data_IF_916900640505
#
_entry.id   IF_916900640505
#
_cell.length_a   1.000
_cell.length_b   1.000
_cell.length_c   1.000
_cell.angle_alpha   90.00
_cell.angle_beta   90.00
_cell.angle_gamma   90.00
#
_symmetry.space_group_name_H-M   'P 1'
#
loop_
_entity.id
_entity.type
_entity.pdbx_description
1 polymer ?
#
# COMPACT_ATOMS: atom_id res chain seq x y z
N UNK A 1 -43.42 10.73 52.68
CA UNK A 1 -43.77 10.17 51.06
C UNK A 1 -43.08 10.98 49.97
N UNK A 2 -42.48 9.53 49.98
CA UNK A 2 -42.60 8.79 49.07
C UNK A 2 -43.29 8.65 47.65
N UNK A 3 -42.60 8.61 46.29
CA UNK A 3 -41.81 7.16 46.24
C UNK A 3 -40.93 7.60 44.49
N UNK A 4 -39.94 7.00 44.52
CA UNK A 4 -38.59 7.05 43.68
C UNK A 4 -39.58 5.68 42.80
N UNK A 5 -39.16 6.25 41.23
CA UNK A 5 -38.68 4.84 40.43
C UNK A 5 -37.77 5.05 39.54
N UNK A 6 -36.43 4.99 40.04
CA UNK A 6 -35.36 4.54 38.82
C UNK A 6 -35.75 4.15 37.52
N UNK A 7 -35.47 4.72 36.44
CA UNK A 7 -34.29 3.62 34.92
C UNK A 7 -33.05 4.35 34.64
N UNK A 8 -32.28 3.73 34.77
CA UNK A 8 -31.26 3.15 34.71
C UNK A 8 -30.45 3.95 32.72
N UNK A 9 -29.91 5.07 32.91
CA UNK A 9 -29.06 5.14 31.67
C UNK A 9 -27.92 4.59 31.99
N UNK A 10 -27.61 3.70 30.91
CA UNK A 10 -26.99 2.68 30.60
C UNK A 10 -25.71 4.21 30.32
N UNK A 11 -24.81 4.56 30.58
CA UNK A 11 -23.48 4.88 29.64
C UNK A 11 -22.94 3.99 29.00
N UNK A 12 -23.44 4.02 28.09
CA UNK A 12 -22.76 3.08 26.92
C UNK A 12 -22.08 3.98 26.19
N UNK A 13 -20.68 4.34 26.95
CA UNK A 13 -19.21 4.51 26.12
C UNK A 13 -19.13 4.15 24.74
N UNK A 14 -19.38 4.69 23.47
CA UNK A 14 -19.25 4.07 22.10
C UNK A 14 -17.60 3.54 21.98
N UNK A 15 -17.70 2.48 21.46
CA UNK A 15 -16.40 1.77 21.27
C UNK A 15 -15.44 2.19 20.54
N UNK A 16 -14.29 2.29 21.20
CA UNK A 16 -13.04 2.94 21.39
C UNK A 16 -12.07 2.76 19.84
N UNK A 17 -11.37 3.72 19.30
CA UNK A 17 -10.74 3.18 18.58
C UNK A 17 -11.47 3.25 16.68
N UNK A 18 -11.92 3.33 15.97
CA UNK A 18 -11.84 3.92 14.83
C UNK A 18 -10.95 5.21 14.46
N UNK A 19 -9.69 5.11 13.87
CA UNK A 19 -8.96 6.58 12.80
C UNK A 19 -9.88 7.73 12.73
N UNK A 20 -9.85 8.25 13.13
CA UNK A 20 -10.82 10.10 12.35
C UNK A 20 -10.18 10.00 11.38
N UNK A 21 -10.97 9.55 10.48
CA UNK A 21 -10.89 10.29 8.54
C UNK A 21 -10.22 9.19 8.27
N UNK A 22 -10.30 7.87 7.49
CA UNK A 22 -9.86 7.88 6.34
C UNK A 22 -11.06 8.80 5.22
N UNK A 23 -10.46 9.02 4.40
CA UNK A 23 -11.17 10.15 3.38
C UNK A 23 -12.36 9.43 3.28
N UNK A 24 -13.14 10.32 3.51
CA UNK A 24 -15.13 10.76 3.23
C UNK A 24 -15.19 9.93 1.80
N UNK A 25 -14.44 9.46 0.76
CA UNK A 25 -14.54 9.27 -0.71
C UNK A 25 -13.60 8.19 -1.17
N UNK A 26 -14.06 7.25 -0.30
CA UNK A 26 -13.29 5.83 -1.05
C UNK A 26 -14.79 4.78 -1.02
N UNK A 27 -15.67 5.23 -0.99
CA UNK A 27 -16.98 4.78 -0.76
C UNK A 27 -17.68 3.82 -1.98
N UNK A 28 -17.16 4.29 -3.52
CA UNK A 28 -17.60 4.41 -4.50
C UNK A 28 -16.99 4.01 -5.40
N UNK A 29 -15.76 2.53 -5.35
CA UNK A 29 -15.60 1.89 -6.76
C UNK A 29 -16.85 0.64 -6.46
N UNK A 30 -17.39 0.77 -7.49
CA UNK A 30 -18.08 -0.70 -7.84
C UNK A 30 -17.07 -1.82 -8.17
N UNK A 31 -17.28 -3.05 -6.70
CA UNK A 31 -16.91 -4.04 -7.27
C UNK A 31 -17.62 -5.22 -7.78
N UNK A 32 -18.68 -4.29 -8.42
CA UNK A 32 -19.71 -5.36 -8.88
C UNK A 32 -19.99 -6.66 -9.85
N UNK A 33 -18.37 -6.44 -10.51
CA UNK A 33 -18.41 -7.85 -11.41
C UNK A 33 -17.79 -9.03 -10.75
N UNK A 34 -17.20 -8.94 -9.41
CA UNK A 34 -17.14 -10.36 -8.31
C UNK A 34 -17.93 -9.95 -7.30
N UNK A 35 -18.26 -9.31 -6.86
CA UNK A 35 -19.46 -8.59 -5.48
C UNK A 35 -18.22 -9.91 -4.34
N UNK A 36 -17.41 -9.28 -3.58
CA UNK A 36 -16.49 -9.44 -2.67
C UNK A 36 -17.06 -10.59 -1.72
N UNK A 37 -16.09 -11.23 -1.43
CA UNK A 37 -16.74 -12.13 -0.17
C UNK A 37 -15.47 -12.25 0.36
N UNK A 38 -14.83 -11.71 0.67
CA UNK A 38 -13.07 -11.82 1.62
C UNK A 38 -13.61 -12.22 3.19
N UNK A 39 -12.72 -12.50 3.59
CA UNK A 39 -13.13 -12.82 5.11
C UNK A 39 -12.09 -12.93 5.97
N UNK A 40 -11.76 -12.49 7.13
CA UNK A 40 -10.24 -12.12 8.08
C UNK A 40 -10.22 -13.29 7.91
N UNK A 41 -10.88 -14.39 8.51
CA UNK A 41 -10.13 -15.53 8.71
C UNK A 41 -9.19 -16.30 7.44
N UNK A 42 -9.21 -15.67 6.29
CA UNK A 42 -8.51 -16.00 5.55
C UNK A 42 -6.91 -15.58 5.42
N UNK A 43 -6.76 -14.35 6.65
CA UNK A 43 -5.65 -14.19 7.13
C UNK A 43 -5.12 -15.22 8.41
N UNK A 44 -4.30 -16.25 7.97
CA UNK A 44 -3.69 -17.40 8.93
C UNK A 44 -2.44 -16.92 9.18
N UNK A 45 -2.48 -16.16 10.13
CA UNK A 45 -0.67 -16.03 10.99
C UNK A 45 -0.14 -16.76 11.56
N UNK A 46 -0.11 -18.09 11.25
CA UNK A 46 0.33 -19.14 11.63
C UNK A 46 0.95 -20.10 10.16
N UNK A 47 0.29 -19.70 8.97
CA UNK A 47 0.25 -20.25 7.75
C UNK A 47 0.38 -20.01 6.81
N UNK A 48 -0.17 -18.33 6.70
CA UNK A 48 0.07 -16.92 5.46
C UNK A 48 -1.67 -16.59 5.12
N UNK A 49 -1.81 -16.06 4.05
CA UNK A 49 -2.84 -15.52 3.56
C UNK A 49 -3.56 -17.22 2.54
N UNK A 50 -4.30 -17.58 2.81
CA UNK A 50 -5.36 -18.52 2.44
C UNK A 50 -5.89 -18.04 0.99
N UNK A 51 -5.52 -19.67 -0.36
CA UNK A 51 -5.53 -18.99 -1.68
C UNK A 51 -5.94 -20.24 -2.08
N UNK A 52 -6.17 -21.42 -1.90
CA UNK A 52 -6.63 -22.42 -2.17
C UNK A 52 -7.83 -22.92 -1.37
N UNK A 53 -9.09 -23.70 -2.48
CA UNK A 53 -10.12 -24.22 -1.57
C UNK A 53 -11.01 -22.79 -1.70
N UNK A 54 -10.99 -21.74 -2.45
CA UNK A 54 -11.31 -20.39 -2.24
C UNK A 54 -12.13 -20.25 -3.61
N UNK A 55 -13.86 -19.59 -3.29
CA UNK A 55 -14.06 -18.92 -4.79
C UNK A 55 -13.08 -17.82 -5.33
N UNK A 56 -13.11 -17.48 -6.40
CA UNK A 56 -13.02 -16.57 -6.79
C UNK A 56 -12.90 -15.13 -6.14
N UNK A 57 -14.19 -14.81 -5.92
CA UNK A 57 -14.31 -13.65 -5.19
C UNK A 57 -13.97 -13.80 -3.79
N UNK A 58 -13.45 -14.97 -3.45
CA UNK A 58 -13.15 -14.86 -1.80
C UNK A 58 -11.37 -14.91 -2.05
N UNK A 59 -10.58 -15.08 -2.90
CA UNK A 59 -9.47 -14.56 -3.48
C UNK A 59 -9.41 -13.07 -3.60
N UNK A 60 -8.20 -12.70 -2.51
CA UNK A 60 -7.83 -11.29 -2.14
C UNK A 60 -6.88 -10.98 -3.34
N UNK A 61 -6.43 -11.97 -4.19
CA UNK A 61 -5.80 -11.67 -5.51
C UNK A 61 -6.64 -10.99 -6.40
N UNK A 62 -7.27 -11.75 -6.60
CA UNK A 62 -8.83 -11.34 -7.40
C UNK A 62 -9.38 -9.83 -7.27
N UNK A 63 -9.84 -10.05 -5.89
CA UNK A 63 -10.66 -8.91 -5.72
C UNK A 63 -9.52 -7.66 -6.12
N UNK A 64 -8.45 -7.48 -5.50
CA UNK A 64 -7.68 -6.66 -5.49
C UNK A 64 -6.87 -6.60 -6.68
N UNK A 65 -6.75 -7.49 -7.72
CA UNK A 65 -6.40 -6.88 -9.21
C UNK A 65 -7.48 -5.90 -9.48
N UNK A 66 -8.96 -6.78 -9.66
CA UNK A 66 -9.52 -6.30 -10.72
C UNK A 66 -9.67 -5.14 -10.26
N UNK A 67 -10.30 -4.66 -8.77
CA UNK A 67 -10.14 -3.26 -8.57
C UNK A 67 -8.85 -2.65 -8.59
N UNK A 68 -7.98 -2.55 -8.75
CA UNK A 68 -6.79 -1.99 -8.87
C UNK A 68 -6.71 -1.65 -10.51
N UNK A 69 -7.23 -2.32 -11.54
CA UNK A 69 -7.27 -2.58 -12.73
C UNK A 69 -8.25 -1.25 -13.31
N UNK A 70 -9.72 -1.87 -12.43
CA UNK A 70 -10.53 -0.56 -12.52
C UNK A 70 -10.49 0.57 -12.17
N UNK A 71 -9.38 1.08 -11.36
CA UNK A 71 -9.32 2.29 -10.17
C UNK A 71 -7.92 2.86 -11.76
N UNK A 72 -7.32 2.11 -11.69
CA UNK A 72 -6.33 3.03 -12.35
C UNK A 72 -6.39 2.51 -14.28
N UNK A 73 -7.14 1.93 -14.33
CA UNK A 73 -7.51 1.91 -15.71
C UNK A 73 -5.67 1.27 -16.78
N UNK A 74 -5.08 0.34 -15.93
CA UNK A 74 -4.12 -0.47 -16.36
C UNK A 74 -4.04 -1.75 -16.05
N UNK A 75 -3.69 -2.75 -16.95
CA UNK A 75 -3.88 -3.90 -16.14
C UNK A 75 -2.78 -4.20 -15.22
N UNK A 76 -2.29 -5.11 -14.25
CA UNK A 76 -1.57 -5.66 -13.38
C UNK A 76 -1.49 -7.30 -13.50
N UNK A 77 -0.19 -7.64 -13.66
CA UNK A 77 0.41 -9.09 -13.16
C UNK A 77 0.45 -8.97 -11.56
N UNK A 78 0.21 -10.24 -11.63
CA UNK A 78 -0.03 -11.02 -9.94
C UNK A 78 1.55 -11.88 -9.97
N UNK A 79 1.69 -11.79 -9.27
CA UNK A 79 3.16 -12.66 -8.69
C UNK A 79 3.15 -12.75 -7.04
N UNK A 80 3.54 -14.02 -6.90
CA UNK A 80 3.87 -14.96 -5.29
C UNK A 80 4.74 -15.61 -5.01
N UNK A 81 5.15 -15.23 -3.49
CA UNK A 81 5.76 -16.30 -3.29
C UNK A 81 5.39 -17.29 -2.06
N UNK A 82 5.00 -18.47 -2.10
CA UNK A 82 4.48 -19.59 -1.28
C UNK A 82 4.15 -20.19 -2.26
N UNK A 83 3.03 -21.59 -1.86
CA UNK A 83 2.96 -22.89 -2.35
C UNK A 83 1.59 -23.64 -1.77
N UNK A 84 0.92 -24.03 -3.18
CA UNK A 84 -0.15 -24.49 -2.42
C UNK A 84 -1.36 -23.90 -1.85
N UNK A 85 -1.62 -23.69 -0.80
CA UNK A 85 -3.22 -23.38 0.12
C UNK A 85 -3.05 -22.15 0.88
N UNK A 86 -1.37 -21.55 1.05
CA UNK A 86 -1.83 -20.52 1.68
C UNK A 86 -0.13 -19.99 1.03
N UNK A 87 -0.23 -18.54 0.77
CA UNK A 87 0.65 -17.86 0.12
C UNK A 87 1.31 -16.80 1.43
N UNK A 88 2.42 -16.28 1.57
CA UNK A 88 2.93 -15.70 2.23
C UNK A 88 2.88 -14.17 1.49
N UNK A 89 3.41 -14.14 1.02
CA UNK A 89 3.54 -13.00 -0.02
C UNK A 89 3.02 -12.65 -1.45
N UNK A 90 1.87 -11.49 -1.56
CA UNK A 90 1.51 -11.43 -3.01
C UNK A 90 1.99 -10.24 -3.59
N UNK A 91 2.04 -9.88 -4.83
CA UNK A 91 1.82 -8.58 -5.41
C UNK A 91 1.49 -8.63 -6.49
N UNK A 92 1.13 -6.81 -7.43
CA UNK A 92 1.01 -6.70 -8.41
C UNK A 92 2.00 -5.49 -9.24
N UNK A 93 2.16 -5.89 -9.81
CA UNK A 93 3.07 -4.85 -11.08
C UNK A 93 2.07 -4.58 -12.28
N UNK A 94 2.14 -3.37 -12.03
CA UNK A 94 1.72 -2.30 -13.55
C UNK A 94 2.71 -3.22 -15.06
N UNK A 95 1.67 -3.84 -15.93
CA UNK A 95 2.04 -4.48 -16.82
C UNK A 95 2.85 -3.33 -17.76
N UNK A 96 2.31 -2.35 -17.99
CA UNK A 96 3.00 -0.95 -18.46
C UNK A 96 4.48 -0.59 -18.32
N UNK A 97 4.41 -0.36 -17.21
CA UNK A 97 6.12 -0.21 -16.21
C UNK A 97 7.09 -1.32 -16.47
N UNK A 98 6.56 -2.70 -16.67
CA UNK A 98 7.46 -3.91 -17.02
C UNK A 98 7.73 -3.81 -18.61
N UNK A 99 6.53 -3.58 -19.48
CA UNK A 99 6.94 -3.60 -20.46
C UNK A 99 7.49 -2.28 -21.23
N UNK A 100 7.49 -1.13 -20.57
CA UNK A 100 8.64 -0.06 -20.48
C UNK A 100 10.29 -0.45 -20.32
N UNK A 101 10.81 -1.62 -19.78
CA UNK A 101 11.76 -2.11 -19.40
C UNK A 101 12.34 -2.97 -20.68
N UNK A 102 13.56 -2.04 -21.36
CA UNK A 102 13.79 -2.74 -23.08
C UNK A 102 14.67 -4.32 -22.91
N UNK A 103 15.24 -4.15 -21.92
CA UNK A 103 16.15 -5.07 -21.10
C UNK A 103 15.90 -6.30 -20.21
N UNK A 104 15.13 -5.75 -19.34
CA UNK A 104 14.66 -6.58 -18.09
C UNK A 104 13.14 -6.94 -18.02
N UNK A 105 12.21 -6.61 -18.76
CA UNK A 105 10.66 -6.96 -19.04
C UNK A 105 10.28 -8.85 -18.91
N UNK A 106 11.11 -9.03 -18.77
CA UNK A 106 11.44 -10.55 -18.54
C UNK A 106 11.19 -11.04 -16.99
N UNK A 107 11.36 -9.73 -16.67
CA UNK A 107 11.77 -10.57 -14.72
C UNK A 107 10.85 -9.47 -14.40
N UNK A 108 9.99 -9.74 -13.04
CA UNK A 108 9.28 -9.27 -11.93
C UNK A 108 9.74 -8.66 -11.52
N UNK A 109 10.90 -8.79 -10.73
CA UNK A 109 11.99 -8.08 -9.62
C UNK A 109 12.59 -7.04 -9.99
N UNK A 110 12.39 -6.10 -11.13
CA UNK A 110 13.19 -4.94 -11.48
C UNK A 110 12.30 -3.99 -11.73
N UNK A 111 10.95 -4.42 -11.15
CA UNK A 111 9.64 -3.28 -11.48
C UNK A 111 9.02 -2.87 -9.88
N UNK A 112 8.73 -1.73 -9.84
CA UNK A 112 7.96 -0.96 -8.73
C UNK A 112 6.79 -2.03 -8.35
N UNK A 113 6.85 -2.59 -7.06
CA UNK A 113 5.12 -3.40 -7.08
C UNK A 113 4.63 -2.97 -5.82
N UNK A 114 3.01 -3.24 -5.94
CA UNK A 114 2.34 -3.08 -4.67
C UNK A 114 2.27 -4.46 -4.12
N UNK A 115 2.15 -4.47 -3.11
CA UNK A 115 2.02 -6.22 -2.06
C UNK A 115 1.99 -6.01 -1.01
N UNK A 116 1.00 -7.22 -0.80
CA UNK A 116 0.57 -7.46 0.40
C UNK A 116 1.13 -8.99 1.10
N UNK A 117 1.35 -9.06 2.75
CA UNK A 117 2.04 -9.88 3.64
C UNK A 117 1.18 -10.07 4.92
N UNK A 118 1.43 -11.50 5.37
CA UNK A 118 1.33 -11.13 7.03
C UNK A 118 3.07 -11.28 7.47
N UNK A 119 3.23 -10.48 8.65
CA UNK A 119 4.20 -9.92 9.14
C UNK A 119 3.48 -10.24 10.72
N UNK A 120 5.51 -10.76 11.51
CA UNK A 120 4.90 -10.90 12.63
C UNK A 120 5.55 -9.97 13.82
N UNK A 121 6.25 -8.98 13.29
CA UNK A 121 6.71 -7.80 14.23
C UNK A 121 6.74 -6.48 13.76
N UNK A 122 5.32 -6.00 14.11
CA UNK A 122 4.43 -6.44 14.52
C UNK A 122 3.35 -7.17 14.12
N UNK A 123 2.87 -8.35 14.83
CA UNK A 123 1.62 -8.80 14.05
C UNK A 123 0.75 -8.31 13.47
N UNK A 124 0.97 -8.77 12.31
CA UNK A 124 -0.33 -8.08 11.66
C UNK A 124 -0.16 -8.26 9.54
N UNK A 125 -1.31 -7.23 8.94
CA UNK A 125 -0.94 -7.41 8.07
C UNK A 125 -0.59 -6.28 7.05
N UNK A 126 0.53 -6.40 6.50
CA UNK A 126 1.05 -5.43 5.63
C UNK A 126 0.53 -4.99 4.33
N UNK A 127 0.47 -3.73 4.20
CA UNK A 127 0.40 -3.72 2.26
C UNK A 127 1.40 -2.56 1.77
N UNK A 128 1.82 -2.72 0.56
CA UNK A 128 3.10 -1.39 0.76
C UNK A 128 3.48 -1.56 -0.76
N UNK A 129 4.37 -0.53 -0.98
CA UNK A 129 5.37 -0.95 -2.34
C UNK A 129 6.60 -1.62 -1.80
N UNK A 130 7.47 -2.13 -2.91
CA UNK A 130 8.80 -2.83 -2.98
C UNK A 130 9.32 -2.77 -4.32
N UNK A 131 10.46 -2.12 -4.07
CA UNK A 131 11.38 -2.23 -5.31
C UNK A 131 12.49 -2.70 -4.74
N UNK A 132 13.15 -3.84 -5.85
CA UNK A 132 14.14 -4.71 -5.70
C UNK A 132 15.30 -4.65 -6.47
N UNK A 133 16.60 -5.03 -5.87
CA UNK A 133 17.69 -5.00 -6.11
C UNK A 133 18.03 -6.58 -5.97
N UNK A 134 18.40 -7.42 -7.60
CA UNK A 134 19.42 -8.83 -7.23
C UNK A 134 21.11 -7.78 -6.73
N UNK A 135 21.63 -9.50 -6.53
CA UNK A 135 23.06 -9.23 -6.98
C UNK A 135 23.28 -8.67 -7.96
N UNK A 136 25.04 -7.87 -7.98
CA UNK A 136 25.36 -7.66 -9.04
C UNK A 136 26.90 -8.16 -9.53
N UNK A 137 27.28 -8.91 -8.87
CA UNK A 137 28.53 -9.68 -9.25
C UNK A 137 28.04 -11.65 -8.77
N UNK A 138 26.93 -11.98 -8.77
CA UNK A 138 26.59 -13.26 -7.99
C UNK A 138 26.63 -14.08 -9.56
N UNK A 139 27.24 -15.35 -9.04
CA UNK A 139 27.11 -16.75 -9.85
C UNK A 139 25.66 -17.21 -9.79
N UNK A 140 25.24 -16.57 -10.67
CA UNK A 140 23.35 -16.97 -10.81
C UNK A 140 23.16 -16.34 -11.51
N UNK A 141 21.69 -17.12 -12.38
CA UNK A 141 21.14 -16.27 -13.67
C UNK A 141 20.72 -14.63 -13.68
N UNK A 142 20.02 -14.07 -12.63
CA UNK A 142 19.27 -12.96 -12.22
C UNK A 142 20.59 -11.90 -11.77
N UNK A 143 20.64 -10.85 -12.60
CA UNK A 143 21.38 -9.66 -11.81
C UNK A 143 20.47 -7.86 -12.00
N UNK A 144 21.12 -7.33 -11.17
CA UNK A 144 20.09 -5.88 -11.88
C UNK A 144 20.46 -5.53 -13.22
N UNK A 145 19.45 -4.87 -13.48
CA UNK A 145 19.65 -4.41 -14.99
C UNK A 145 19.64 -2.74 -15.30
N UNK A 146 20.58 -2.42 -15.97
CA UNK A 146 20.30 -0.90 -15.84
C UNK A 146 18.90 -0.10 -15.60
N UNK A 147 18.08 -0.98 -16.34
CA UNK A 147 16.48 -0.41 -16.58
C UNK A 147 15.57 -0.79 -15.34
N UNK A 148 15.84 -1.32 -13.92
CA UNK A 148 15.25 -1.15 -12.70
C UNK A 148 14.68 -0.30 -12.11
N UNK A 149 13.64 -0.46 -12.14
CA UNK A 149 13.17 0.81 -10.71
C UNK A 149 13.83 1.35 -9.60
N UNK A 150 14.82 0.47 -8.84
CA UNK A 150 15.72 0.23 -8.33
C UNK A 150 16.56 1.54 -8.58
N UNK A 151 17.09 2.01 -9.76
CA UNK A 151 17.85 2.73 -10.21
C UNK A 151 17.29 4.30 -9.88
N UNK A 152 15.67 4.45 -10.61
CA UNK A 152 15.30 5.40 -10.50
C UNK A 152 14.78 6.15 -8.51
N UNK A 153 14.72 5.09 -7.70
CA UNK A 153 14.04 5.45 -6.72
C UNK A 153 15.69 5.79 -5.96
N UNK A 154 16.88 5.15 -6.11
CA UNK A 154 18.17 5.72 -5.87
C UNK A 154 18.59 7.13 -6.21
N UNK A 155 18.34 7.50 -7.18
CA UNK A 155 18.57 9.13 -7.64
C UNK A 155 17.58 9.61 -7.16
N UNK A 156 16.12 9.55 -6.98
CA UNK A 156 15.24 10.30 -6.67
C UNK A 156 14.36 10.42 -4.95
N UNK A 157 15.47 9.57 -4.75
CA UNK A 157 15.68 9.53 -3.34
C UNK A 157 16.28 10.73 -2.18
N UNK A 158 16.70 11.50 -2.56
CA UNK A 158 17.51 12.57 -1.98
C UNK A 158 16.21 13.68 -1.83
N UNK A 159 17.13 14.59 -0.21
CA UNK A 159 16.75 16.02 -0.14
C UNK A 159 16.31 16.57 -1.21
N UNK A 160 14.54 17.52 -0.80
CA UNK A 160 14.42 18.15 -2.28
C UNK A 160 13.13 17.77 -3.43
N UNK A 161 13.55 16.59 -2.98
CA UNK A 161 12.57 15.71 -5.10
C UNK A 161 11.08 15.29 -4.34
N UNK A 162 10.56 15.14 -5.27
CA UNK A 162 9.19 14.85 -5.19
C UNK A 162 9.04 13.40 -4.36
N UNK A 163 9.87 12.55 -4.73
CA UNK A 163 10.06 11.42 -3.91
C UNK A 163 10.23 11.29 -2.39
N UNK A 164 11.07 12.28 -2.09
CA UNK A 164 11.74 12.45 -0.97
C UNK A 164 10.76 12.94 -0.29
N UNK A 165 10.23 14.13 -0.59
CA UNK A 165 8.80 14.74 -0.09
C UNK A 165 7.28 13.76 0.45
N UNK A 166 7.62 12.95 -1.27
CA UNK A 166 6.13 11.52 -0.48
C UNK A 166 6.37 10.68 0.66
N UNK A 167 7.75 9.92 0.65
CA UNK A 167 8.06 9.06 1.72
C UNK A 167 8.11 9.92 2.76
N UNK A 168 8.38 10.65 2.98
CA UNK A 168 8.88 11.49 4.67
C UNK A 168 7.23 12.18 5.05
N UNK A 169 6.04 12.73 3.94
CA UNK A 169 4.98 12.21 4.36
C UNK A 169 4.24 11.56 4.68
N UNK A 170 4.13 10.06 4.03
CA UNK A 170 4.24 8.97 4.29
C UNK A 170 4.38 8.40 5.65
N UNK A 171 5.40 8.80 5.90
CA UNK A 171 5.95 8.22 6.87
C UNK A 171 6.03 9.02 8.25
N UNK A 172 6.14 10.17 8.18
CA UNK A 172 5.71 11.03 9.47
C UNK A 172 4.44 11.95 10.02
N UNK A 173 3.71 11.10 8.74
CA UNK A 173 2.46 12.53 8.58
C UNK A 173 1.11 10.85 8.42
N UNK A 174 1.35 9.65 7.68
CA UNK A 174 0.41 8.63 7.63
C UNK A 174 0.45 7.48 8.26
N UNK A 175 2.18 7.33 9.01
CA UNK A 175 1.88 6.44 9.87
C UNK A 175 2.49 5.08 8.64
N UNK A 176 3.24 4.85 8.12
CA UNK A 176 3.91 4.26 7.23
C UNK A 176 4.96 4.13 7.42
N UNK A 177 5.63 2.82 7.39
CA UNK A 177 7.25 2.39 8.03
C UNK A 177 7.72 2.11 6.51
N UNK A 178 9.27 2.98 6.04
CA UNK A 178 9.98 2.68 5.59
C UNK A 178 10.94 0.93 5.76
N UNK A 179 11.64 0.78 5.27
CA UNK A 179 12.79 -0.23 5.06
C UNK A 179 13.53 -0.18 3.91
N UNK A 180 14.76 -0.05 3.57
CA UNK A 180 16.12 0.00 2.81
C UNK A 180 17.43 -1.18 3.35
N UNK A 181 17.35 -1.53 1.97
CA UNK A 181 19.09 -2.47 2.37
C UNK A 181 19.21 -3.75 2.00
N UNK A 182 19.83 -4.42 2.47
CA UNK A 182 19.46 -6.39 2.23
C UNK A 182 18.82 -6.73 2.94
N UNK A 183 17.67 -7.36 2.21
CA UNK A 183 16.28 -8.39 2.79
C UNK A 183 17.11 -8.67 4.03
N UNK A 184 17.75 -9.03 4.16
CA UNK A 184 18.21 -9.67 5.14
C UNK A 184 18.75 -8.87 6.38
N UNK A 185 18.12 -8.29 7.53
CA UNK A 185 18.18 -7.72 8.79
C UNK A 185 18.01 -6.03 8.27
N UNK A 186 17.16 -5.58 7.21
CA UNK A 186 16.27 -4.53 7.07
C UNK A 186 15.64 -4.39 8.42
N UNK A 187 15.41 -2.95 8.52
CA UNK A 187 14.92 -2.28 9.81
C UNK A 187 13.69 -1.70 9.43
N UNK A 188 12.76 -1.93 10.07
CA UNK A 188 11.23 -1.08 10.18
C UNK A 188 11.39 0.79 10.38
N UNK A 189 11.70 1.66 9.54
CA UNK A 189 11.55 2.58 10.21
C UNK A 189 10.28 3.90 10.28
N UNK A 190 9.75 3.72 11.37
CA UNK A 190 8.71 4.70 11.28
C UNK A 190 8.72 5.83 11.49
N UNK A 191 7.48 7.06 12.04
CA UNK A 191 8.41 7.77 12.61
C UNK A 191 8.72 8.59 13.51
N UNK A 192 8.76 7.86 14.38
CA UNK A 192 9.73 8.15 15.47
C UNK A 192 11.66 7.88 14.69
N UNK A 193 11.65 6.75 14.22
CA UNK A 193 13.16 6.24 14.24
C UNK A 193 12.75 7.03 12.58
N UNK A 194 12.49 7.53 11.88
CA UNK A 194 12.79 8.23 10.54
C UNK A 194 13.41 9.06 9.93
N UNK A 195 14.80 8.51 9.95
CA UNK A 195 16.22 9.18 9.69
C UNK A 195 16.73 10.09 8.48
N UNK A 196 15.48 10.24 7.99
CA UNK A 196 15.18 10.73 6.38
C UNK A 196 15.28 10.53 5.08
N UNK A 197 15.12 10.71 4.13
CA UNK A 197 15.15 10.13 2.65
C UNK A 197 16.62 9.74 2.13
N UNK A 198 17.65 10.76 2.54
CA UNK A 198 19.03 10.77 2.55
C UNK A 198 19.65 9.03 2.94
N UNK A 199 19.23 8.76 4.69
CA UNK A 199 19.83 8.08 5.30
C UNK A 199 19.14 6.42 4.54
N UNK A 200 18.15 6.58 3.62
CA UNK A 200 17.05 4.82 3.18
C UNK A 200 17.92 5.01 2.07
N UNK A 201 18.65 6.11 1.20
CA UNK A 201 19.06 5.82 -0.48
C UNK A 201 20.99 5.61 0.23
N UNK A 202 21.34 6.02 1.19
CA UNK A 202 22.62 5.40 1.47
C UNK A 202 22.25 3.78 1.61
N UNK A 203 21.15 3.46 2.56
CA UNK A 203 20.96 2.31 3.08
C UNK A 203 20.90 1.22 2.13
N UNK A 204 20.05 1.88 0.85
CA UNK A 204 19.62 0.98 -0.40
C UNK A 204 21.26 1.22 -1.07
N UNK A 205 22.02 2.25 -1.40
CA UNK A 205 23.32 2.15 -2.08
C UNK A 205 24.37 1.11 -1.59
N UNK A 206 24.21 0.98 0.19
CA UNK A 206 25.00 0.29 0.81
C UNK A 206 24.75 -1.68 0.43
N UNK A 207 23.71 -2.07 -0.25
CA UNK A 207 23.68 -3.50 -0.17
C UNK A 207 24.61 -4.46 -0.84
N UNK A 208 25.24 -5.30 -0.22
CA UNK A 208 26.11 -6.14 -0.99
C UNK A 208 26.03 -6.61 -1.87
N UNK A 209 27.26 -6.69 -2.80
CA UNK A 209 27.49 -6.77 -4.56
C UNK A 209 27.07 -8.44 -4.62
N UNK A 210 26.94 -9.04 -3.95
CA UNK A 210 26.59 -10.57 -3.80
C UNK A 210 24.94 -10.70 -3.00
N UNK A 211 24.24 -9.84 -2.85
CA UNK A 211 23.30 -9.75 -1.90
C UNK A 211 21.80 -9.53 -2.55
N UNK A 212 20.83 -9.87 -2.20
CA UNK A 212 19.67 -8.96 -2.57
C UNK A 212 19.32 -8.11 -1.52
N UNK A 213 18.26 -7.25 -1.87
CA UNK A 213 17.82 -6.19 -1.09
C UNK A 213 16.93 -5.30 -1.74
N UNK A 214 16.75 -3.83 -1.19
CA UNK A 214 15.29 -2.83 -1.97
C UNK A 214 15.32 -2.24 -0.84
N UNK A 215 13.65 -1.81 -1.38
CA UNK A 215 12.89 -0.79 -0.37
C UNK A 215 11.87 -1.42 -0.38
N UNK A 216 11.14 -0.58 0.75
CA UNK A 216 9.82 -0.91 1.27
C UNK A 216 9.30 0.24 1.91
N UNK A 217 8.31 0.59 1.50
CA UNK A 217 7.49 1.77 1.77
C UNK A 217 6.46 1.23 1.89
N UNK A 218 5.50 0.82 3.18
CA UNK A 218 4.28 -0.14 3.95
C UNK A 218 3.23 0.53 5.11
N UNK A 219 2.26 0.26 5.34
CA UNK A 219 1.22 0.38 6.12
C UNK A 219 0.76 -0.43 6.85
N UNK A 220 0.72 -1.29 8.34
CA UNK A 220 0.48 -2.60 8.52
C UNK A 220 -0.44 -2.14 9.97
N UNK A 221 -1.98 -2.98 8.83
CA UNK A 221 -2.64 -3.11 9.78
C UNK A 221 -2.54 -4.32 11.40
N UNK A 222 -2.61 -3.50 12.26
CA UNK A 222 -2.13 -4.71 13.64
C UNK A 222 -3.43 -5.48 13.56
N UNK A 223 -2.80 -7.13 13.85
CA UNK A 223 -3.64 -7.69 14.55
C UNK A 223 -5.42 -7.55 15.32
N UNK A 224 -4.23 -7.22 16.07
CA UNK A 224 -5.82 -6.52 16.93
C UNK A 224 -6.84 -5.42 16.06
N UNK A 225 -6.55 -5.04 15.31
CA UNK A 225 -7.43 -3.73 14.45
C UNK A 225 -8.29 -5.13 13.53
N UNK A 226 -7.66 -6.04 12.68
CA UNK A 226 -8.06 -6.67 11.51
C UNK A 226 -9.10 -7.79 12.55
N UNK A 227 -8.95 -8.02 14.23
CA UNK A 227 -9.87 -8.61 14.61
C UNK A 227 -11.35 -8.00 14.59
N UNK A 228 -11.46 -6.97 14.98
CA UNK A 228 -12.36 -5.93 14.91
C UNK A 228 -12.81 -5.51 13.39
N UNK A 229 -12.30 -6.34 11.77
CA UNK A 229 -12.45 -5.42 10.33
C UNK A 229 -13.41 -6.81 10.13
N UNK A 230 -14.17 -6.05 9.21
CA UNK A 230 -14.82 -7.12 7.85
C UNK A 230 -14.15 -7.95 6.88
N UNK A 231 -14.45 -8.62 5.62
CA UNK A 231 -13.31 -8.87 4.95
C UNK A 231 -13.36 -7.29 3.88
N UNK A 232 -14.71 -6.71 4.10
CA UNK A 232 -14.60 -5.81 3.00
C UNK A 232 -14.04 -4.70 3.87
N UNK A 233 -13.85 -4.34 5.06
CA UNK A 233 -12.61 -3.30 5.54
C UNK A 233 -11.65 -3.71 5.21
N UNK A 234 -10.96 -5.23 5.35
CA UNK A 234 -9.85 -5.07 4.80
C UNK A 234 -9.63 -4.80 3.42
N UNK A 235 -10.14 -5.40 2.53
CA UNK A 235 -10.01 -4.93 1.05
C UNK A 235 -10.04 -3.53 0.96
N UNK A 236 -11.32 -2.82 1.41
CA UNK A 236 -11.08 -1.32 1.90
C UNK A 236 -9.47 -0.44 1.78
N UNK A 237 -9.24 -0.91 3.09
CA UNK A 237 -8.31 -0.09 4.14
C UNK A 237 -6.77 -0.80 2.72
N UNK A 238 -6.55 -1.87 2.34
CA UNK A 238 -5.89 -2.26 1.15
C UNK A 238 -5.63 -1.60 0.06
N UNK A 239 -7.03 -0.96 -0.43
CA UNK A 239 -7.45 -0.11 -1.88
C UNK A 239 -6.65 1.20 -1.31
N UNK A 240 -6.86 1.90 -0.03
CA UNK A 240 -6.45 2.77 0.29
C UNK A 240 -5.01 3.03 0.61
N UNK A 241 -4.30 2.08 1.02
CA UNK A 241 -2.87 2.08 1.10
C UNK A 241 -2.01 2.17 -0.35
N UNK A 242 -2.99 1.57 -1.29
CA UNK A 242 -2.40 1.34 -2.43
C UNK A 242 -2.42 2.94 -3.06
N UNK A 243 -3.34 3.82 -3.05
CA UNK A 243 -3.99 5.16 -3.46
C UNK A 243 -2.86 6.23 -2.99
N UNK A 244 -2.44 6.09 -1.89
CA UNK A 244 -1.43 6.69 -0.90
C UNK A 244 -0.22 6.13 -1.17
N UNK A 245 0.12 5.37 -1.98
CA UNK A 245 1.77 4.89 -2.19
C UNK A 245 1.43 5.22 -4.06
N UNK A 246 0.24 5.53 -4.50
CA UNK A 246 0.66 6.07 -6.20
C UNK A 246 1.69 7.01 -6.54
N UNK A 247 1.56 8.13 -5.96
CA UNK A 247 2.34 9.08 -6.37
C UNK A 247 3.82 9.03 -5.95
N UNK A 248 4.18 7.84 -4.99
CA UNK A 248 5.50 7.39 -4.80
C UNK A 248 5.90 6.55 -5.85
N UNK A 249 5.24 5.27 -6.27
CA UNK A 249 5.27 4.62 -7.26
C UNK A 249 5.60 4.63 -8.38
N UNK A 250 4.37 6.06 -9.22
CA UNK A 250 4.77 7.17 -10.11
C UNK A 250 6.35 7.26 -10.83
N UNK A 251 6.92 7.78 -9.47
CA UNK A 251 8.07 8.86 -9.11
C UNK A 251 9.34 7.64 -9.36
N UNK A 252 9.34 6.73 -9.24
CA UNK A 252 9.80 5.76 -9.44
C UNK A 252 9.88 4.61 -10.62
N UNK A 253 8.88 4.39 -11.32
CA UNK A 253 8.46 3.77 -12.44
C UNK A 253 9.15 4.22 -13.57
N UNK A 254 9.32 2.89 -14.53
CA UNK A 254 10.06 3.29 -16.09
C UNK A 254 9.26 4.35 -16.35
N UNK A 255 7.45 4.42 -16.68
CA UNK A 255 6.68 5.32 -17.05
C UNK A 255 5.70 5.44 -15.70
N UNK A 256 5.39 6.45 -16.01
CA UNK A 256 3.97 6.69 -14.74
C UNK A 256 3.02 6.09 -15.66
N UNK A 257 2.28 5.33 -15.23
CA UNK A 257 1.23 4.40 -15.30
C UNK A 257 -0.08 4.43 -14.43
N UNK A 258 0.14 4.59 -13.47
CA UNK A 258 -1.22 4.85 -12.73
C UNK A 258 -1.97 6.35 -12.65
N UNK A 259 -3.26 6.31 -12.40
CA UNK A 259 -4.07 7.41 -12.31
C UNK A 259 -3.32 8.33 -11.31
N UNK A 260 -2.89 9.61 -10.99
CA UNK A 260 -2.72 10.69 -10.00
C UNK A 260 -4.12 10.50 -9.21
N UNK A 261 -3.85 10.32 -8.01
CA UNK A 261 -5.19 10.13 -6.72
C UNK A 261 -5.81 12.01 -6.86
N UNK A 262 -7.49 11.80 -6.93
CA UNK A 262 -7.85 13.06 -7.29
C UNK A 262 -7.26 14.33 -6.19
N UNK A 263 -6.98 15.65 -7.38
CA UNK A 263 -6.66 16.91 -6.70
C UNK A 263 -7.69 17.16 -5.34
N UNK A 264 -7.21 17.06 -3.77
CA UNK A 264 -7.97 17.37 -2.75
C UNK A 264 -8.28 19.26 -2.76
N UNK A 265 -7.53 19.96 -3.71
CA UNK A 265 -7.82 21.47 -3.70
C UNK A 265 -9.29 21.68 -4.09
N UNK A 266 -9.10 21.09 -5.67
CA UNK A 266 -10.65 21.31 -6.60
C UNK A 266 -11.68 21.10 -5.89
N UNK A 267 -11.81 20.49 -4.76
CA UNK A 267 -12.97 19.97 -3.70
C UNK A 267 -13.80 21.00 -2.85
N UNK A 268 -12.30 21.73 -2.72
CA UNK A 268 -12.84 23.35 -1.67
C UNK A 268 -13.29 23.89 -2.60
N UNK A 269 -13.32 24.09 -3.97
CA UNK A 269 -14.02 25.71 -4.61
C UNK A 269 -15.29 25.03 -4.85
N UNK A 270 -16.24 25.09 -4.31
CA UNK A 270 -18.18 25.18 -4.37
C UNK A 270 -18.00 26.68 -5.21
N UNK A 271 -18.28 27.26 -5.81
CA UNK A 271 -18.61 28.66 -6.27
C UNK A 271 -19.59 29.02 -5.54
N UNK A 272 -20.04 29.39 -4.29
CA UNK A 272 -20.72 30.36 -3.65
C UNK A 272 -21.36 31.24 -5.40
N UNK A 273 -22.91 30.77 -5.00
CA UNK A 273 -24.09 31.81 -6.32
C UNK A 273 -23.81 33.23 -5.33
N UNK A 274 -23.84 33.89 -6.40
CA UNK A 274 -23.84 35.73 -6.01
C UNK A 274 -25.65 35.24 -6.03
N UNK A 275 -25.61 36.18 -4.71
CA UNK A 275 -27.03 36.06 -3.99
C UNK A 275 -27.47 37.83 -5.11
N UNK A 276 -28.54 37.86 -5.97
CA UNK A 276 -28.81 39.08 -6.31
C UNK A 276 -29.46 40.00 -5.00
N UNK A 277 -28.68 40.90 -5.04
CA UNK A 277 -28.90 41.90 -4.48
C UNK A 277 -30.35 42.69 -4.43
N UNK A 278 -31.40 43.08 -3.21
CA UNK A 278 -32.01 43.35 -3.06
C UNK A 278 -31.86 45.06 -3.51
N UNK A 279 -32.24 45.79 -4.28
CA UNK A 279 -32.94 47.00 -4.74
C UNK A 279 -34.07 47.42 -4.55
N UNK A 280 -34.16 48.21 -3.66
CA UNK A 280 -35.55 48.82 -3.26
C UNK A 280 -34.83 50.17 -3.15
N UNK A 281 -36.37 51.37 -4.41
CA UNK A 281 -36.93 51.66 -3.62
C UNK A 281 -38.20 51.26 -4.36
#
# INVERSE_FOLDING_TARGET
>A
MAKRRSRSDSQTSPPLWVPRSLPRRLQDVPLDRLKPDFRPAFLDFDRGIRMGNLEPNQRITRILRQALEDRHRTHFITDRWGRGVYWQWICWIPVENRKAKPVSSAYNFGCAKFYVTLCDDPQGFEAGMQIERAPVTAAGRVRTQSDWDFHALVRSLRSGTPLAAEVARLVRQEGFTARAGPFAGQRALAAADYPGPAALARAAKAIPDDAWGGFQLCYVLPRSELRTMTGDDIVAATLAVFDELVPAMNLVMTVPCLMPPPDRRAAGRKRQPRQPGRGVP
#
